data_IF_446491350280
#
_entry.id   IF_446491350280
#
_cell.length_a   1.000
_cell.length_b   1.000
_cell.length_c   1.000
_cell.angle_alpha   90.00
_cell.angle_beta   90.00
_cell.angle_gamma   90.00
#
_symmetry.space_group_name_H-M   'P 1'
#
loop_
_entity.id
_entity.type
_entity.pdbx_description
1 polymer ?
#
# COMPACT_ATOMS: atom_id res chain seq x y z
N UNK A 1 -4.03 9.86 9.79
CA UNK A 1 -5.37 9.45 9.14
C UNK A 1 -4.30 8.07 8.38
N UNK A 2 -5.02 7.59 8.48
CA UNK A 2 -4.11 6.37 7.50
C UNK A 2 -5.35 5.48 6.56
N UNK A 3 -4.70 5.71 5.46
CA UNK A 3 -5.37 5.51 4.20
C UNK A 3 -6.49 4.45 4.14
N UNK A 4 -7.80 3.98 4.13
CA UNK A 4 -8.94 3.13 4.39
C UNK A 4 -8.16 2.10 3.34
N UNK A 5 -7.76 2.37 1.89
CA UNK A 5 -7.30 1.47 1.10
C UNK A 5 -6.46 0.07 1.71
N UNK A 6 -5.12 1.04 2.51
CA UNK A 6 -4.38 0.40 3.65
C UNK A 6 -4.77 -0.37 4.17
N UNK A 7 -6.02 -0.39 4.90
CA UNK A 7 -6.44 -1.21 6.00
C UNK A 7 -7.13 -2.17 5.18
N UNK A 8 -7.34 -2.12 4.30
CA UNK A 8 -8.53 -3.17 3.40
C UNK A 8 -7.22 -4.09 3.08
N UNK A 9 -5.85 -3.98 2.97
CA UNK A 9 -4.79 -4.87 2.32
C UNK A 9 -4.19 -5.84 3.65
N UNK A 10 -5.29 -5.89 4.94
CA UNK A 10 -4.47 -6.36 5.82
C UNK A 10 -3.27 -6.53 5.90
N UNK A 11 -2.07 -5.87 6.25
CA UNK A 11 -0.78 -6.18 6.43
C UNK A 11 -0.45 -5.73 7.74
N UNK A 12 0.65 -6.75 8.10
CA UNK A 12 1.47 -6.14 9.41
C UNK A 12 1.94 -5.23 9.25
N UNK A 13 1.93 -4.49 10.20
CA UNK A 13 3.04 -2.96 10.40
C UNK A 13 4.25 -3.68 10.66
N UNK A 14 4.89 -4.68 10.94
CA UNK A 14 6.18 -5.22 10.38
C UNK A 14 6.50 -5.84 9.31
N UNK A 15 5.18 -5.58 7.98
CA UNK A 15 5.43 -5.93 6.56
C UNK A 15 6.79 -5.30 6.03
N UNK A 16 7.00 -6.02 5.11
CA UNK A 16 7.72 -4.92 4.31
C UNK A 16 7.59 -4.46 3.02
N UNK A 17 7.88 -3.18 2.60
CA UNK A 17 7.43 -2.47 1.76
C UNK A 17 7.25 -3.17 0.34
N UNK A 18 8.07 -4.35 0.39
CA UNK A 18 7.59 -5.39 -1.29
C UNK A 18 6.45 -5.93 -0.62
N UNK A 19 6.47 -6.66 0.39
CA UNK A 19 4.94 -7.10 1.37
C UNK A 19 3.81 -6.45 0.49
N UNK A 20 4.04 -5.05 0.96
CA UNK A 20 2.99 -3.90 0.12
C UNK A 20 2.50 -3.86 -0.82
N UNK A 21 3.40 -3.63 -1.94
CA UNK A 21 3.66 -3.47 -3.21
C UNK A 21 3.06 -4.72 -3.35
N UNK A 22 3.30 -6.33 -2.95
CA UNK A 22 2.87 -7.50 -3.76
C UNK A 22 1.09 -7.21 -3.02
N UNK A 23 0.74 -7.01 -2.29
CA UNK A 23 -0.71 -6.76 -1.75
C UNK A 23 -1.35 -5.49 -2.45
N UNK A 24 -0.65 -4.16 -3.15
CA UNK A 24 -1.20 -3.54 -3.63
C UNK A 24 -1.54 -3.75 -4.92
N UNK A 25 -1.06 -4.35 -5.85
CA UNK A 25 -0.87 -5.36 -7.03
C UNK A 25 -2.05 -6.07 -6.97
N UNK A 26 -2.10 -7.10 -6.07
CA UNK A 26 -3.16 -7.86 -6.00
C UNK A 26 -4.75 -7.35 -6.10
N UNK A 27 -4.64 -6.08 -5.15
CA UNK A 27 -5.95 -5.40 -4.99
C UNK A 27 -6.88 -5.06 -5.60
N UNK A 28 -5.60 -5.02 -7.10
CA UNK A 28 -5.91 -3.95 -8.75
C UNK A 28 -6.36 -5.54 -9.36
N UNK A 29 -7.69 -5.19 -10.45
CA UNK A 29 -7.94 -6.27 -11.27
C UNK A 29 -7.17 -6.47 -12.02
N UNK A 30 -6.89 -7.65 -12.55
CA UNK A 30 -6.03 -7.78 -13.53
C UNK A 30 -6.21 -7.10 -15.12
N UNK A 31 -7.53 -6.80 -15.47
CA UNK A 31 -7.60 -6.15 -16.46
C UNK A 31 -7.36 -4.77 -16.48
N UNK A 32 -7.71 -3.78 -15.34
CA UNK A 32 -7.54 -2.65 -14.40
C UNK A 32 -5.72 -2.63 -14.64
N UNK A 33 -4.77 -3.42 -14.09
CA UNK A 33 -3.48 -3.38 -14.60
C UNK A 33 -2.82 -3.75 -15.97
N UNK A 34 -3.93 -4.55 -16.84
CA UNK A 34 -3.55 -4.63 -18.19
C UNK A 34 -3.64 -3.58 -19.23
N UNK A 35 -4.25 -2.22 -18.92
CA UNK A 35 -5.07 -1.35 -19.35
C UNK A 35 -3.58 -0.17 -19.17
N UNK A 36 -2.96 -0.33 -20.43
CA UNK A 36 -1.72 0.84 -20.54
C UNK A 36 -2.27 2.42 -20.24
N UNK A 37 -3.23 2.91 -20.18
CA UNK A 37 -3.42 4.31 -19.70
C UNK A 37 -3.55 4.88 -18.43
N UNK A 38 -3.41 3.73 -17.24
CA UNK A 38 -3.82 3.32 -15.78
C UNK A 38 -2.07 3.60 -15.68
N UNK A 39 -1.24 3.35 -16.43
CA UNK A 39 0.33 3.10 -15.84
C UNK A 39 0.69 4.08 -14.88
N UNK A 40 0.25 5.41 -15.22
CA UNK A 40 0.37 6.55 -13.90
C UNK A 40 -0.20 6.76 -12.90
N UNK A 41 -1.56 6.03 -12.73
CA UNK A 41 -2.71 6.23 -12.12
C UNK A 41 -1.94 5.33 -10.63
N UNK A 42 -1.59 4.27 -11.55
CA UNK A 42 -1.15 3.00 -10.69
C UNK A 42 0.09 3.46 -10.40
N UNK A 43 1.07 3.70 -10.63
CA UNK A 43 2.75 4.39 -10.01
C UNK A 43 2.14 5.05 -8.43
N UNK A 44 0.92 5.99 -8.72
CA UNK A 44 0.40 6.94 -7.57
C UNK A 44 0.14 5.86 -6.90
N UNK A 45 -1.04 5.51 -7.39
CA UNK A 45 -1.54 4.35 -5.80
C UNK A 45 -0.88 3.75 -5.04
N UNK A 46 0.54 2.82 -5.63
CA UNK A 46 1.51 2.41 -5.32
C UNK A 46 2.46 3.07 -4.02
N UNK A 47 2.80 4.28 -4.52
CA UNK A 47 3.51 5.47 -3.75
C UNK A 47 2.71 5.67 -2.76
N UNK A 48 1.26 6.17 -2.46
CA UNK A 48 0.32 6.00 -1.63
C UNK A 48 0.38 4.87 -0.81
N UNK A 49 0.33 3.91 -0.74
CA UNK A 49 0.66 2.43 -0.25
C UNK A 49 1.59 2.51 0.87
N UNK A 50 3.09 3.11 0.00
CA UNK A 50 4.35 2.94 0.63
C UNK A 50 4.08 3.71 1.47
N UNK A 51 3.78 5.65 1.48
CA UNK A 51 3.24 6.49 2.02
C UNK A 51 2.54 6.29 3.74
N UNK A 52 1.31 5.49 3.10
CA UNK A 52 0.73 4.96 4.49
C UNK A 52 0.75 4.08 5.10
N UNK A 53 1.75 2.87 4.54
CA UNK A 53 2.99 1.93 5.31
C UNK A 53 3.72 2.69 6.38
N UNK A 54 4.42 3.51 5.33
CA UNK A 54 5.90 4.13 6.62
C UNK A 54 5.04 4.92 7.77
N UNK A 55 3.92 5.83 7.57
CA UNK A 55 3.11 6.57 8.41
C UNK A 55 2.41 5.56 9.96
N UNK A 56 2.44 3.91 9.28
CA UNK A 56 1.69 3.33 10.07
C UNK A 56 3.20 2.80 10.92
N UNK A 57 4.43 2.40 9.88
CA UNK A 57 5.35 2.24 11.05
C UNK A 57 6.18 2.77 12.25
N UNK A 58 5.81 4.17 11.61
CA UNK A 58 6.22 5.05 13.16
C UNK A 58 5.54 5.18 13.97
N UNK A 59 4.12 5.12 13.78
CA UNK A 59 2.75 5.26 14.72
C UNK A 59 3.30 3.93 15.56
N UNK A 60 3.47 2.55 14.92
CA UNK A 60 3.75 0.96 15.41
C UNK A 60 5.02 1.32 16.41
N UNK A 61 6.05 1.64 15.76
CA UNK A 61 7.10 2.44 16.65
C UNK A 61 6.84 3.10 18.27
N UNK A 62 6.49 4.16 17.71
CA UNK A 62 5.79 5.35 19.15
C UNK A 62 5.02 4.12 20.04
N UNK A 63 4.09 3.41 19.72
CA UNK A 63 3.81 2.45 20.19
C UNK A 63 4.34 1.50 20.95
N UNK A 64 5.92 0.86 20.87
CA UNK A 64 6.92 -0.17 20.99
C UNK A 64 7.81 0.82 22.02
N UNK A 65 7.76 1.81 22.34
CA UNK A 65 8.72 2.57 23.26
C UNK A 65 8.61 3.00 24.41
#
# INVERSE_FOLDING_TARGET
MTDPTYQRLGLLVTASPYAVLRAAVRALHPDTRAVRGFRTARKRFYRQMLCAHAARQVEGDRSTG
#
